data_IF_309999158027
#
_entry.id   IF_309999158027
#
_cell.length_a   1.000
_cell.length_b   1.000
_cell.length_c   1.000
_cell.angle_alpha   90.00
_cell.angle_beta   90.00
_cell.angle_gamma   90.00
#
_symmetry.space_group_name_H-M   'P 1'
#
loop_
_entity.id
_entity.type
_entity.pdbx_description
1 polymer ?
#
# COMPACT_ATOMS: atom_id res chain seq x y z
N UNK A 1 -2.39 26.08 -47.81
CA UNK A 1 -3.05 26.70 -46.25
C UNK A 1 -3.24 24.97 -45.95
N UNK A 2 -2.97 23.83 -44.75
CA UNK A 2 -3.60 23.08 -44.81
C UNK A 2 -4.53 23.06 -43.02
N UNK A 3 -5.42 23.10 -42.81
CA UNK A 3 -6.16 23.38 -42.08
C UNK A 3 -5.42 22.48 -40.70
N UNK A 4 -5.29 22.52 -39.66
CA UNK A 4 -5.97 21.74 -38.59
C UNK A 4 -6.79 21.61 -37.79
N UNK A 5 -6.31 19.83 -38.38
CA UNK A 5 -7.77 18.71 -37.31
C UNK A 5 -8.55 20.01 -36.43
N UNK A 6 -9.42 20.25 -36.33
CA UNK A 6 -10.37 20.19 -35.06
C UNK A 6 -10.83 19.30 -34.48
N UNK A 7 -9.85 19.09 -33.45
CA UNK A 7 -10.45 17.94 -32.75
C UNK A 7 -11.80 17.83 -31.90
N UNK A 8 -12.83 17.62 -32.22
CA UNK A 8 -14.18 17.37 -31.49
C UNK A 8 -13.94 17.72 -30.03
N UNK A 9 -14.81 18.63 -29.45
CA UNK A 9 -14.79 18.54 -28.24
C UNK A 9 -15.20 17.47 -26.68
N UNK A 10 -15.74 16.09 -27.91
CA UNK A 10 -15.93 14.80 -27.39
C UNK A 10 -14.81 13.92 -27.30
N UNK A 11 -14.00 14.49 -28.17
CA UNK A 11 -12.48 13.40 -28.07
C UNK A 11 -11.65 14.11 -27.19
N UNK A 12 -11.67 15.11 -26.81
CA UNK A 12 -10.90 15.69 -25.79
C UNK A 12 -11.50 15.36 -24.41
N UNK A 13 -12.95 15.21 -24.25
CA UNK A 13 -13.28 14.88 -23.42
C UNK A 13 -13.05 13.22 -22.69
N UNK A 14 -13.03 12.24 -24.50
CA UNK A 14 -12.73 10.95 -24.28
C UNK A 14 -10.95 11.04 -23.11
N UNK A 15 -9.87 11.57 -24.15
CA UNK A 15 -8.72 11.56 -23.89
C UNK A 15 -8.53 11.87 -22.35
N UNK A 16 -9.12 13.38 -22.04
CA UNK A 16 -9.14 13.64 -20.71
C UNK A 16 -9.83 12.61 -19.58
N UNK A 17 -10.55 11.99 -20.01
CA UNK A 17 -11.04 10.57 -18.99
C UNK A 17 -9.93 9.39 -19.03
N UNK A 18 -9.60 9.27 -20.37
CA UNK A 18 -8.46 8.05 -20.45
C UNK A 18 -7.53 8.41 -19.52
N UNK A 19 -6.69 9.26 -19.78
CA UNK A 19 -6.08 10.10 -18.67
C UNK A 19 -5.66 10.12 -17.79
N UNK A 20 -7.22 10.56 -17.21
CA UNK A 20 -7.50 10.18 -15.87
C UNK A 20 -7.23 8.95 -14.93
N UNK A 21 -7.89 7.68 -15.96
CA UNK A 21 -8.18 7.01 -15.57
C UNK A 21 -6.65 5.82 -15.63
N UNK A 22 -5.55 6.00 -16.64
CA UNK A 22 -4.24 5.53 -16.48
C UNK A 22 -3.19 6.13 -15.13
N UNK A 23 -3.75 7.49 -14.79
CA UNK A 23 -3.11 8.10 -13.58
C UNK A 23 -3.39 7.12 -12.66
N UNK A 24 -4.64 6.72 -12.43
CA UNK A 24 -5.55 6.48 -11.19
C UNK A 24 -5.03 5.23 -11.18
N UNK A 25 -4.97 4.10 -12.13
CA UNK A 25 -4.11 2.75 -12.20
C UNK A 25 -3.12 2.56 -11.63
N UNK A 26 -2.24 3.91 -12.30
CA UNK A 26 -0.82 3.44 -11.82
C UNK A 26 -0.56 4.11 -10.08
N UNK A 27 -1.43 4.33 -9.87
CA UNK A 27 -1.27 4.80 -8.34
C UNK A 27 -1.84 3.71 -7.55
N UNK A 28 -2.31 2.98 -8.00
CA UNK A 28 -3.22 1.79 -7.19
C UNK A 28 -2.00 0.63 -7.27
N UNK A 29 -1.15 0.32 -8.44
CA UNK A 29 -0.52 0.00 -8.46
C UNK A 29 1.28 0.26 -8.05
N UNK A 30 1.74 1.37 -7.86
CA UNK A 30 2.62 2.01 -6.72
C UNK A 30 2.09 1.60 -5.34
N UNK A 31 0.74 1.88 -4.68
CA UNK A 31 0.43 1.41 -3.68
C UNK A 31 0.30 -0.09 -3.30
N UNK A 32 -0.09 -0.49 -4.02
CA UNK A 32 -0.13 -2.74 -4.18
C UNK A 32 1.32 -2.83 -4.30
N UNK A 33 2.54 -2.15 -4.01
CA UNK A 33 3.65 -2.89 -4.40
C UNK A 33 4.57 -3.52 -3.27
N UNK A 34 4.95 -4.33 -3.52
CA UNK A 34 5.58 -4.58 -1.49
C UNK A 34 6.74 -3.95 -1.53
N UNK A 35 7.25 -2.76 -2.49
CA UNK A 35 8.54 -1.83 -2.46
C UNK A 35 7.54 -0.72 -1.46
N UNK A 36 6.56 -0.53 -1.51
CA UNK A 36 5.91 0.70 -0.47
C UNK A 36 4.72 0.40 0.14
N UNK A 37 3.88 -0.66 0.46
CA UNK A 37 3.47 -1.31 1.27
C UNK A 37 3.94 -1.99 2.02
N UNK A 38 4.07 -2.37 3.20
CA UNK A 38 5.01 -3.39 3.79
C UNK A 38 3.81 -4.11 4.64
N UNK A 39 2.76 -3.91 4.56
CA UNK A 39 1.54 -4.51 5.04
C UNK A 39 0.49 -5.26 4.18
N UNK A 40 0.94 -5.29 3.01
CA UNK A 40 -0.02 -5.76 1.38
C UNK A 40 -0.49 -7.24 1.70
N UNK A 41 0.24 -7.96 2.49
CA UNK A 41 0.07 -9.43 2.78
C UNK A 41 -1.26 -9.36 3.61
N UNK A 42 -1.83 -8.48 4.97
CA UNK A 42 -2.09 -8.30 6.04
C UNK A 42 -3.71 -7.71 5.62
N UNK A 43 -2.96 -7.16 4.26
CA UNK A 43 -4.32 -5.87 3.72
C UNK A 43 -5.14 -6.94 2.80
N UNK A 44 -4.68 -7.53 1.66
CA UNK A 44 -5.04 -9.11 0.99
C UNK A 44 -5.71 -9.81 2.15
N UNK A 45 -4.86 -10.39 2.81
CA UNK A 45 -6.11 -11.50 4.23
C UNK A 45 -7.36 -10.86 4.64
N UNK A 46 -7.26 -9.65 4.86
CA UNK A 46 -8.25 -9.00 5.54
C UNK A 46 -9.29 -9.06 4.49
N UNK A 47 -9.01 -8.05 3.28
CA UNK A 47 -10.15 -8.32 2.01
C UNK A 47 -10.51 -9.57 1.83
N UNK A 48 -9.77 -10.43 1.36
CA UNK A 48 -9.79 -12.37 1.27
C UNK A 48 -11.30 -12.73 2.47
N UNK A 49 -11.05 -12.05 3.64
CA UNK A 49 -11.85 -12.35 4.46
C UNK A 49 -13.29 -11.99 4.38
N UNK A 50 -13.60 -10.90 4.16
CA UNK A 50 -14.99 -9.96 4.47
C UNK A 50 -15.05 -10.35 2.54
N UNK A 51 -14.58 -10.84 1.82
CA UNK A 51 -15.20 -11.45 0.55
C UNK A 51 -15.85 -13.11 1.04
N UNK A 52 -15.16 -13.78 1.35
CA UNK A 52 -15.01 -15.58 2.12
C UNK A 52 -17.27 -15.04 3.18
N UNK A 53 -16.92 -13.88 4.19
CA UNK A 53 -17.81 -13.63 5.41
C UNK A 53 -18.91 -12.64 4.86
N UNK A 54 -19.41 -12.54 3.51
CA UNK A 54 -20.09 -11.61 3.05
C UNK A 54 -20.13 -10.37 3.70
N UNK A 55 -18.92 -10.05 3.96
CA UNK A 55 -18.62 -8.46 4.37
C UNK A 55 -18.45 -8.61 5.67
N UNK A 56 -19.30 -9.37 6.63
CA UNK A 56 -19.31 -9.59 8.21
C UNK A 56 -17.51 -9.17 9.27
N UNK A 57 -17.59 -8.26 9.29
CA UNK A 57 -16.88 -7.66 10.08
C UNK A 57 -16.27 -7.87 11.48
N UNK A 58 -17.60 -8.47 12.55
CA UNK A 58 -16.82 -9.23 13.32
C UNK A 58 -15.84 -10.62 12.85
N UNK A 59 -16.36 -11.07 12.24
CA UNK A 59 -15.90 -12.49 11.84
C UNK A 59 -14.77 -12.24 11.28
N UNK A 60 -14.36 -11.04 10.97
CA UNK A 60 -12.83 -10.21 10.41
C UNK A 60 -12.31 -10.10 11.24
N UNK A 61 -12.09 -9.65 12.82
CA UNK A 61 -11.48 -9.16 13.46
C UNK A 61 -10.25 -9.76 13.48
N UNK A 62 -9.73 -10.67 13.62
CA UNK A 62 -8.32 -10.85 13.57
C UNK A 62 -7.28 -10.55 12.81
N UNK A 63 -7.88 -10.72 11.44
CA UNK A 63 -7.42 -10.05 9.91
C UNK A 63 -7.32 -8.61 10.12
N UNK A 64 -8.39 -7.82 10.87
CA UNK A 64 -7.99 -6.36 10.70
C UNK A 64 -6.68 -5.85 11.69
N UNK A 65 -7.02 -6.92 13.23
CA UNK A 65 -6.00 -6.44 14.09
C UNK A 65 -4.19 -7.07 13.07
N UNK A 66 -4.13 -7.97 12.69
CA UNK A 66 -3.42 -8.34 12.04
C UNK A 66 -2.69 -7.18 11.41
N UNK A 67 -3.43 -6.53 10.47
CA UNK A 67 -3.24 -5.31 9.30
C UNK A 67 -3.03 -4.15 10.63
N UNK A 68 -3.69 -3.69 11.42
CA UNK A 68 -3.32 -2.64 12.48
C UNK A 68 -1.80 -2.78 12.93
N UNK A 69 -1.82 -3.93 13.40
CA UNK A 69 -0.38 -3.80 14.13
C UNK A 69 0.90 -4.32 13.31
N UNK A 70 0.87 -4.94 12.01
CA UNK A 70 1.61 -4.88 11.14
C UNK A 70 1.98 -2.80 10.42
N UNK A 71 0.69 -2.29 10.74
CA UNK A 71 0.99 -0.84 10.16
C UNK A 71 1.27 0.03 11.25
N UNK A 72 1.02 -0.22 12.43
CA UNK A 72 1.79 0.03 13.88
C UNK A 72 3.58 0.17 14.15
N UNK A 73 3.70 -1.16 13.67
CA UNK A 73 5.35 -2.05 13.75
C UNK A 73 6.06 -0.90 12.66
N UNK A 74 5.61 -0.67 11.22
CA UNK A 74 6.29 0.13 10.46
C UNK A 74 6.40 1.44 10.66
N UNK A 75 5.07 1.87 11.37
CA UNK A 75 5.53 3.60 11.62
C UNK A 75 6.32 3.21 12.87
N UNK A 76 6.71 2.57 13.61
CA UNK A 76 7.60 2.57 14.93
C UNK A 76 8.74 2.47 14.04
N UNK A 77 9.62 1.34 12.93
CA UNK A 77 10.22 1.54 12.34
C UNK A 77 10.98 2.66 11.30
N UNK A 78 9.93 3.36 10.40
CA UNK A 78 10.14 4.64 9.87
C UNK A 78 10.53 5.41 10.84
N UNK A 79 9.65 5.52 11.98
CA UNK A 79 9.85 6.58 13.11
C UNK A 79 11.12 6.63 13.74
N UNK A 80 11.94 5.82 13.88
CA UNK A 80 12.76 5.69 14.36
C UNK A 80 14.38 5.87 13.41
N UNK A 81 13.72 5.48 12.00
CA UNK A 81 15.26 5.71 10.96
C UNK A 81 15.15 6.88 10.67
N UNK A 82 14.19 7.57 10.66
CA UNK A 82 13.76 9.19 10.52
C UNK A 82 14.63 10.22 11.87
N UNK A 83 14.49 9.22 13.05
CA UNK A 83 15.14 10.35 13.93
C UNK A 83 16.50 9.83 13.92
N UNK A 84 17.02 8.71 13.81
CA UNK A 84 18.41 8.53 13.55
C UNK A 84 19.04 8.98 11.58
N UNK A 85 18.48 9.85 11.28
CA UNK A 85 18.75 9.85 9.95
C UNK A 85 18.70 9.11 8.52
N UNK A 86 18.68 7.91 8.86
CA UNK A 86 18.93 6.76 8.23
C UNK A 86 17.97 6.60 6.70
N UNK A 87 18.22 6.81 5.73
CA UNK A 87 17.49 6.33 4.25
C UNK A 87 17.95 5.52 3.50
N UNK A 88 16.35 4.63 3.01
CA UNK A 88 15.40 4.99 2.88
C UNK A 88 14.66 4.86 4.03
N UNK A 89 13.42 5.77 4.77
CA UNK A 89 12.96 5.44 5.43
C UNK A 89 12.25 4.40 6.36
N UNK A 90 11.88 3.89 4.78
CA UNK A 90 10.67 2.72 4.91
C UNK A 90 11.68 1.57 4.62
N UNK A 91 12.35 0.53 5.30
CA UNK A 91 13.67 -0.29 5.06
C UNK A 91 13.10 -0.78 3.43
N UNK A 92 13.99 -1.64 2.17
CA UNK A 92 13.77 -2.36 1.68
C UNK A 92 13.15 -3.78 1.43
N UNK A 93 12.38 -4.20 0.95
CA UNK A 93 11.84 -5.60 0.82
C UNK A 93 13.30 -6.78 1.59
N UNK A 94 14.13 -6.86 1.11
CA UNK A 94 15.10 -7.81 1.32
C UNK A 94 15.56 -7.39 2.98
N UNK A 95 15.24 -6.30 3.35
CA UNK A 95 16.13 -6.19 4.89
C UNK A 95 15.10 -6.29 5.77
N UNK A 96 13.70 -6.59 5.19
CA UNK A 96 12.24 -6.51 6.16
C UNK A 96 12.36 -7.59 7.18
N UNK A 97 12.67 -9.02 6.75
CA UNK A 97 12.64 -10.28 7.38
C UNK A 97 13.66 -9.93 8.37
N UNK A 98 14.18 -9.29 8.19
CA UNK A 98 15.98 -8.82 9.15
C UNK A 98 15.01 -8.29 10.75
N UNK A 99 14.76 -7.13 10.15
CA UNK A 99 13.78 -6.23 11.08
C UNK A 99 12.83 -6.68 11.87
N UNK A 100 12.31 -7.30 11.17
CA UNK A 100 11.18 -7.61 12.23
C UNK A 100 11.57 -8.63 12.95
N UNK A 101 12.63 -9.70 12.37
CA UNK A 101 13.07 -10.85 13.45
C UNK A 101 13.64 -10.33 14.98
N UNK A 102 14.08 -9.19 14.42
CA UNK A 102 15.26 -8.53 15.89
C UNK A 102 14.18 -7.72 16.57
N UNK A 103 12.71 -6.89 16.22
CA UNK A 103 11.96 -6.21 17.01
C UNK A 103 11.24 -7.51 17.50
N UNK A 104 10.96 -8.50 16.89
CA UNK A 104 10.11 -9.73 18.08
C UNK A 104 11.25 -10.01 18.97
N UNK A 105 12.67 -10.04 18.62
CA UNK A 105 13.63 -10.34 19.93
C UNK A 105 13.28 -9.82 21.11
N UNK A 106 13.79 -8.66 20.71
CA UNK A 106 13.42 -7.58 21.49
C UNK A 106 12.24 -7.62 22.18
N UNK A 107 10.90 -7.36 21.96
CA UNK A 107 9.80 -7.59 22.31
C UNK A 107 8.69 -8.49 23.08
N UNK A 108 9.14 -9.51 23.07
CA UNK A 108 9.04 -11.16 23.33
C UNK A 108 8.80 -10.80 24.73
N UNK A 109 7.24 -11.41 25.36
CA UNK A 109 7.41 -11.40 26.85
C UNK A 109 8.49 -12.33 27.27
N UNK A 110 8.86 -11.89 28.26
CA UNK A 110 9.68 -12.46 29.65
C UNK A 110 9.24 -13.76 30.04
#
# INVERSE_FOLDING_TARGET
>A
MSSPLEMSTADEQIERQKKRNDTTRKRSTKLDSEENNPCLKEHHLSLKCLNENNADHDACTLYFMNYKNCKDFWYQVTRERRKNGIKPYLPPPADRLKIKGEYLKANSPK
#
